data_IF_652551598485
#
_entry.id   IF_652551598485
#
_cell.length_a   1.000
_cell.length_b   1.000
_cell.length_c   1.000
_cell.angle_alpha   90.00
_cell.angle_beta   90.00
_cell.angle_gamma   90.00
#
_symmetry.space_group_name_H-M   'P 1'
#
loop_
_entity.id
_entity.type
_entity.pdbx_description
1 polymer ?
#
# COMPACT_ATOMS: atom_id res chain seq x y z
N UNK A 1 -53.43 -35.25 -64.82
CA UNK A 1 -52.62 -33.81 -64.49
C UNK A 1 -52.52 -34.37 -63.16
N UNK A 2 -51.17 -34.67 -62.68
CA UNK A 2 -51.02 -34.74 -61.33
C UNK A 2 -49.93 -33.61 -61.06
N UNK A 3 -50.75 -32.59 -60.25
CA UNK A 3 -49.61 -31.74 -59.89
C UNK A 3 -48.80 -31.88 -58.70
N UNK A 4 -47.61 -31.74 -59.01
CA UNK A 4 -46.61 -31.73 -56.94
C UNK A 4 -46.20 -30.61 -57.01
N UNK A 5 -46.33 -30.40 -55.44
CA UNK A 5 -46.35 -29.42 -55.11
C UNK A 5 -44.96 -29.74 -54.06
N UNK A 6 -43.91 -29.17 -54.49
CA UNK A 6 -42.74 -29.37 -54.00
C UNK A 6 -42.63 -27.97 -52.81
N UNK A 7 -42.87 -28.64 -51.28
CA UNK A 7 -42.33 -28.29 -50.37
C UNK A 7 -41.14 -27.63 -50.25
N UNK A 8 -40.75 -25.82 -49.49
CA UNK A 8 -39.66 -25.24 -49.29
C UNK A 8 -39.52 -25.93 -48.03
N UNK A 9 -38.92 -26.69 -47.15
CA UNK A 9 -38.37 -26.35 -45.84
C UNK A 9 -37.18 -25.45 -45.91
N UNK A 10 -37.60 -24.46 -45.31
CA UNK A 10 -36.45 -23.63 -44.42
C UNK A 10 -36.19 -23.51 -43.26
N UNK A 11 -35.52 -24.06 -43.50
CA UNK A 11 -34.46 -24.08 -41.94
C UNK A 11 -33.79 -23.08 -41.33
N UNK A 12 -34.40 -22.43 -40.75
CA UNK A 12 -34.12 -21.39 -39.69
C UNK A 12 -32.69 -22.07 -38.83
N UNK A 13 -31.76 -21.74 -38.90
CA UNK A 13 -31.00 -21.62 -38.01
C UNK A 13 -30.44 -20.45 -36.87
N UNK A 14 -31.15 -20.97 -35.85
CA UNK A 14 -30.97 -20.05 -34.53
C UNK A 14 -30.33 -20.29 -34.08
N UNK A 15 -29.31 -19.28 -34.33
CA UNK A 15 -28.04 -19.01 -33.64
C UNK A 15 -28.27 -18.01 -32.17
N UNK A 16 -28.24 -18.94 -31.17
CA UNK A 16 -28.25 -18.94 -30.29
C UNK A 16 -26.82 -17.52 -29.44
N UNK A 17 -27.10 -16.57 -29.51
CA UNK A 17 -26.19 -15.91 -29.18
C UNK A 17 -26.01 -15.79 -27.44
N UNK A 18 -24.84 -16.63 -26.88
CA UNK A 18 -24.69 -16.79 -25.64
C UNK A 18 -24.46 -15.20 -25.21
N UNK A 19 -25.47 -14.82 -24.67
CA UNK A 19 -25.02 -13.30 -23.58
C UNK A 19 -24.48 -13.67 -22.44
N UNK A 20 -23.04 -13.89 -22.66
CA UNK A 20 -22.24 -13.92 -21.64
C UNK A 20 -22.32 -13.13 -20.94
N UNK A 21 -22.58 -13.27 -19.54
CA UNK A 21 -23.08 -11.87 -18.08
C UNK A 21 -21.19 -11.31 -17.98
N UNK A 22 -21.46 -10.09 -18.60
CA UNK A 22 -19.72 -9.68 -18.27
C UNK A 22 -19.34 -9.77 -16.85
N UNK A 23 -17.79 -10.89 -17.08
CA UNK A 23 -17.64 -11.20 -15.54
C UNK A 23 -16.68 -9.96 -15.05
N UNK A 24 -17.36 -10.04 -13.67
CA UNK A 24 -16.76 -8.33 -12.73
C UNK A 24 -15.85 -8.94 -11.96
N UNK A 25 -15.00 -8.30 -12.00
CA UNK A 25 -13.57 -8.58 -10.81
C UNK A 25 -13.58 -7.34 -9.81
N UNK A 26 -14.11 -7.27 -8.34
CA UNK A 26 -14.31 -6.70 -7.34
C UNK A 26 -12.40 -6.31 -6.90
N UNK A 27 -12.46 -5.24 -6.52
CA UNK A 27 -11.02 -4.91 -6.22
C UNK A 27 -11.39 -3.60 -5.34
N UNK A 28 -10.40 -4.49 -4.14
CA UNK A 28 -10.84 -3.33 -2.81
C UNK A 28 -9.18 -2.39 -2.70
N UNK A 29 -8.83 -1.58 -2.35
CA UNK A 29 -7.49 -1.11 -2.63
C UNK A 29 -7.87 0.76 -1.94
N UNK A 30 -6.89 1.23 -1.49
CA UNK A 30 -6.71 2.39 -0.95
C UNK A 30 -7.03 3.62 -2.52
N UNK A 31 -7.51 4.50 -2.47
CA UNK A 31 -7.71 5.62 -3.48
C UNK A 31 -6.43 6.28 -4.49
N UNK A 32 -7.05 6.12 -5.64
CA UNK A 32 -5.04 6.14 -6.39
C UNK A 32 -3.71 5.12 -6.63
N UNK A 33 -4.82 4.00 -5.76
CA UNK A 33 -3.69 2.85 -5.21
C UNK A 33 -3.27 1.84 -7.07
N UNK A 34 -3.79 1.99 -8.35
CA UNK A 34 -3.71 1.32 -8.85
C UNK A 34 -3.96 2.12 -10.35
N UNK A 35 -2.89 2.09 -11.19
CA UNK A 35 -2.46 2.57 -12.69
C UNK A 35 -3.98 2.30 -13.54
N UNK A 36 -4.81 3.11 -13.48
CA UNK A 36 -5.77 3.36 -14.51
C UNK A 36 -5.63 2.67 -15.91
N UNK A 37 -4.59 2.95 -16.65
CA UNK A 37 -3.58 2.31 -17.93
C UNK A 37 -3.90 0.65 -17.91
N UNK A 38 -3.16 0.26 -16.55
CA UNK A 38 -3.19 -1.26 -16.34
C UNK A 38 -4.56 -1.69 -15.94
N UNK A 39 -5.33 -1.18 -15.25
CA UNK A 39 -6.59 -1.60 -15.01
C UNK A 39 -7.45 -1.53 -16.42
N UNK A 40 -7.29 -1.09 -16.98
CA UNK A 40 -8.15 -0.94 -18.72
C UNK A 40 -7.11 -1.93 -19.69
N UNK A 41 -5.72 -2.24 -19.59
CA UNK A 41 -5.26 -3.30 -20.35
C UNK A 41 -5.89 -4.55 -19.65
N UNK A 42 -5.74 -4.86 -18.67
CA UNK A 42 -6.55 -6.09 -17.53
C UNK A 42 -8.14 -6.19 -18.52
N UNK A 43 -8.92 -5.14 -18.16
CA UNK A 43 -10.25 -5.39 -18.81
C UNK A 43 -10.30 -5.75 -19.93
N UNK A 44 -9.64 -5.51 -21.32
CA UNK A 44 -9.73 -5.38 -22.28
C UNK A 44 -8.67 -6.83 -22.99
N UNK A 45 -7.81 -7.45 -22.33
CA UNK A 45 -7.20 -8.31 -22.39
C UNK A 45 -8.05 -9.68 -21.89
N UNK A 46 -8.94 -9.72 -20.77
CA UNK A 46 -9.72 -10.53 -20.16
C UNK A 46 -11.42 -10.18 -20.44
N UNK A 47 -11.59 -9.33 -21.00
CA UNK A 47 -12.97 -9.53 -21.21
C UNK A 47 -14.10 -8.91 -19.87
N UNK A 48 -13.49 -8.37 -19.44
CA UNK A 48 -14.02 -8.08 -17.67
C UNK A 48 -14.61 -6.94 -17.73
N UNK A 49 -15.27 -6.38 -16.65
CA UNK A 49 -15.04 -5.34 -15.86
C UNK A 49 -14.15 -5.45 -14.71
N UNK A 50 -13.59 -4.19 -13.92
CA UNK A 50 -13.10 -4.17 -13.15
C UNK A 50 -13.81 -3.09 -12.36
N UNK A 51 -14.81 -3.70 -11.10
CA UNK A 51 -15.49 -2.76 -10.00
C UNK A 51 -14.19 -2.28 -8.81
N UNK A 52 -13.57 -1.36 -9.12
CA UNK A 52 -12.60 -0.92 -7.78
C UNK A 52 -13.18 -0.03 -6.89
N UNK A 53 -13.22 -0.52 -5.72
CA UNK A 53 -13.87 0.55 -4.68
C UNK A 53 -12.77 0.51 -3.86
N UNK A 54 -12.67 1.69 -2.76
CA UNK A 54 -11.91 2.18 -1.91
C UNK A 54 -11.74 2.39 -0.51
N UNK A 55 -10.90 2.35 0.52
CA UNK A 55 -10.83 2.42 1.73
C UNK A 55 -9.88 3.45 2.34
N UNK A 56 -9.93 3.91 2.74
CA UNK A 56 -8.93 4.86 3.73
C UNK A 56 -7.90 4.53 4.58
N UNK A 57 -8.37 3.42 5.49
CA UNK A 57 -6.83 2.71 6.21
C UNK A 57 -7.69 1.27 6.62
N UNK A 58 -6.51 0.46 6.80
CA UNK A 58 -6.76 -1.02 7.09
C UNK A 58 -7.64 -1.42 7.94
N UNK A 59 -8.39 -0.76 8.98
CA UNK A 59 -9.29 -1.20 10.40
C UNK A 59 -10.67 -1.15 9.61
N UNK A 60 -10.59 0.10 8.72
CA UNK A 60 -11.85 0.11 7.80
C UNK A 60 -12.05 -1.03 6.76
N UNK A 61 -11.10 -1.32 6.50
CA UNK A 61 -10.81 -2.01 5.18
C UNK A 61 -11.14 -3.65 5.95
N UNK A 62 -10.69 -4.34 6.68
CA UNK A 62 -10.43 -5.42 7.84
C UNK A 62 -11.91 -5.28 8.60
N UNK A 63 -12.97 -4.19 8.97
CA UNK A 63 -13.64 -4.14 9.88
C UNK A 63 -15.19 -4.83 8.62
N UNK A 64 -14.91 -3.94 7.71
CA UNK A 64 -15.63 -4.81 6.20
C UNK A 64 -15.78 -5.76 5.63
N UNK A 65 -14.57 -6.24 5.21
CA UNK A 65 -14.23 -7.77 5.53
C UNK A 65 -14.52 -8.67 6.53
N UNK A 66 -14.45 -8.51 7.31
CA UNK A 66 -15.03 -9.29 8.45
C UNK A 66 -16.44 -9.36 8.43
N UNK A 67 -17.24 -8.25 8.53
CA UNK A 67 -18.40 -8.04 8.34
C UNK A 67 -19.31 -8.89 7.45
N UNK A 68 -18.60 -8.62 6.10
CA UNK A 68 -18.85 -9.63 4.77
C UNK A 68 -18.72 -10.78 4.88
N UNK A 69 -17.95 -11.69 5.91
CA UNK A 69 -16.84 -12.50 6.32
C UNK A 69 -16.25 -13.00 4.88
N UNK A 70 -14.93 -12.27 4.42
CA UNK A 70 -14.29 -12.26 2.97
C UNK A 70 -15.30 -12.62 1.68
N UNK A 71 -16.84 -12.09 1.59
CA UNK A 71 -17.40 -12.02 0.40
C UNK A 71 -17.77 -10.66 0.07
N UNK A 72 -18.16 -10.36 -1.52
CA UNK A 72 -18.24 -8.74 -1.91
C UNK A 72 -16.60 -8.28 -2.36
N UNK A 73 -15.38 -9.03 -2.40
CA UNK A 73 -14.20 -8.45 -3.10
C UNK A 73 -13.53 -10.03 -3.63
N UNK A 74 -13.12 -9.81 -4.16
CA UNK A 74 -11.98 -10.58 -5.33
C UNK A 74 -10.70 -10.55 -5.27
N UNK A 75 -10.16 -9.57 -4.58
CA UNK A 75 -9.02 -8.92 -4.75
C UNK A 75 -9.01 -7.75 -3.67
N UNK A 76 -8.16 -8.13 -2.40
CA UNK A 76 -7.97 -7.16 -1.38
C UNK A 76 -6.56 -6.63 -1.15
N UNK A 77 -6.22 -5.31 -0.99
CA UNK A 77 -5.10 -5.01 -0.76
C UNK A 77 -4.91 -4.65 0.53
N UNK A 78 -3.78 -5.21 1.57
CA UNK A 78 -3.50 -5.47 2.80
C UNK A 78 -2.13 -4.98 3.15
N UNK A 79 -2.14 -3.87 4.31
CA UNK A 79 -0.80 -3.84 4.54
C UNK A 79 -0.13 -5.24 5.64
N UNK A 80 0.92 -5.35 5.35
CA UNK A 80 1.82 -6.59 5.98
C UNK A 80 1.18 -7.09 7.06
N UNK A 81 0.88 -6.48 8.04
CA UNK A 81 0.67 -6.53 9.67
C UNK A 81 -0.94 -6.89 9.65
N UNK A 82 -1.89 -7.03 8.77
CA UNK A 82 -3.28 -7.41 8.59
C UNK A 82 -3.13 -8.41 8.33
N UNK A 83 -2.33 -8.78 7.42
CA UNK A 83 -2.27 -9.99 6.73
C UNK A 83 -2.09 -11.91 7.82
N UNK A 84 -1.30 -11.62 8.39
CA UNK A 84 -1.28 -12.63 9.26
C UNK A 84 -2.31 -12.89 10.27
N UNK A 85 -3.20 -11.80 10.70
CA UNK A 85 -4.70 -11.34 11.33
C UNK A 85 -5.88 -12.31 10.76
N UNK A 86 -6.04 -11.81 9.57
CA UNK A 86 -6.74 -12.09 8.99
C UNK A 86 -6.67 -13.60 8.22
N UNK A 87 -5.41 -13.57 8.11
CA UNK A 87 -5.33 -15.11 7.53
C UNK A 87 -5.58 -16.25 8.47
N UNK A 88 -5.02 -16.17 10.29
CA UNK A 88 -5.35 -16.52 11.20
C UNK A 88 -6.98 -16.38 11.45
N UNK A 89 -7.84 -15.74 11.25
CA UNK A 89 -9.51 -15.77 11.36
C UNK A 89 -9.78 -16.21 9.84
N UNK A 90 -9.06 -16.90 8.65
CA UNK A 90 -10.19 -17.63 7.56
C UNK A 90 -10.29 -16.58 6.65
N UNK A 91 -10.58 -15.29 6.83
CA UNK A 91 -10.74 -14.45 5.89
C UNK A 91 -9.77 -14.35 4.23
N UNK A 92 -9.16 -14.92 4.48
CA UNK A 92 -8.32 -15.18 2.99
C UNK A 92 -8.09 -16.95 1.95
N UNK A 93 -8.28 -16.70 1.35
CA UNK A 93 -8.18 -18.21 0.31
C UNK A 93 -6.13 -18.50 0.55
N UNK A 94 -6.10 -19.06 0.33
CA UNK A 94 -4.60 -19.52 -0.30
C UNK A 94 -4.29 -19.63 -1.66
N UNK A 95 -2.75 -18.75 -1.85
CA UNK A 95 -2.58 -18.39 -3.08
C UNK A 95 -2.02 -19.83 -3.68
N UNK A 96 -2.56 -19.94 -5.06
CA UNK A 96 -2.11 -21.05 -6.41
C UNK A 96 -1.02 -20.29 -6.90
N UNK A 97 0.25 -20.54 -6.33
CA UNK A 97 1.88 -19.84 -7.09
C UNK A 97 1.45 -20.42 -8.68
N UNK A 98 1.58 -21.71 -9.19
CA UNK A 98 1.29 -22.16 -9.90
C UNK A 98 0.68 -21.46 -10.82
N UNK A 99 -0.49 -20.62 -10.13
CA UNK A 99 -1.63 -19.58 -11.37
C UNK A 99 -0.72 -18.12 -11.21
N UNK A 100 0.10 -18.14 -10.77
CA UNK A 100 1.38 -16.82 -10.88
C UNK A 100 2.50 -16.76 -11.25
N UNK A 101 2.89 -17.41 -12.81
CA UNK A 101 4.57 -17.77 -13.15
C UNK A 101 4.73 -16.32 -13.07
N UNK A 102 4.57 -15.01 -13.11
CA UNK A 102 5.35 -13.91 -13.05
C UNK A 102 5.71 -13.72 -11.55
N UNK A 103 5.29 -14.04 -10.60
CA UNK A 103 6.22 -14.66 -9.52
C UNK A 103 7.18 -14.99 -9.04
N UNK A 104 8.11 -15.53 -10.22
CA UNK A 104 9.16 -15.72 -10.34
C UNK A 104 10.25 -14.56 -10.36
N UNK A 105 9.49 -13.38 -11.22
CA UNK A 105 10.40 -12.52 -10.90
C UNK A 105 10.35 -11.21 -9.77
N UNK A 106 9.57 -11.45 -9.27
CA UNK A 106 9.44 -10.91 -7.63
C UNK A 106 11.15 -11.02 -6.99
N UNK A 107 11.38 -9.75 -6.03
CA UNK A 107 12.50 -9.59 -5.34
C UNK A 107 12.39 -10.28 -4.10
N UNK A 108 13.97 -11.36 -4.17
CA UNK A 108 13.78 -12.14 -2.85
C UNK A 108 13.87 -11.27 -1.41
N UNK A 109 13.84 -9.81 -1.54
CA UNK A 109 13.92 -9.31 -0.12
C UNK A 109 13.11 -9.15 0.06
N UNK A 110 11.21 -9.05 -0.93
CA UNK A 110 9.99 -9.00 -0.45
C UNK A 110 9.04 -10.03 -0.41
N UNK A 111 10.14 -11.28 -0.14
CA UNK A 111 9.27 -12.69 -0.17
C UNK A 111 9.87 -13.15 0.99
N UNK A 112 8.47 -13.96 1.70
CA UNK A 112 8.88 -15.18 2.79
C UNK A 112 9.03 -14.34 3.90
N UNK A 113 8.52 -12.84 4.31
CA UNK A 113 8.20 -11.90 5.06
C UNK A 113 7.63 -12.91 6.53
N UNK A 114 7.43 -12.06 7.61
CA UNK A 114 7.17 -12.69 8.86
C UNK A 114 5.76 -12.91 9.10
N UNK A 115 5.15 -11.75 7.81
CA UNK A 115 4.00 -11.68 8.33
C UNK A 115 3.13 -12.81 7.17
N UNK A 116 3.93 -13.59 6.58
CA UNK A 116 3.91 -14.68 5.74
C UNK A 116 4.73 -14.90 5.02
N UNK A 117 5.52 -16.24 5.90
CA UNK A 117 6.77 -16.58 5.69
C UNK A 117 6.58 -17.67 4.01
N UNK A 118 5.58 -18.02 3.97
CA UNK A 118 5.62 -19.00 2.62
C UNK A 118 5.09 -18.00 1.40
N UNK A 119 4.30 -17.11 1.94
CA UNK A 119 3.65 -15.81 0.68
C UNK A 119 2.36 -17.06 0.39
N UNK A 120 1.79 -17.48 1.47
CA UNK A 120 0.43 -18.58 0.84
C UNK A 120 -1.22 -17.41 1.25
N UNK A 121 -1.00 -16.47 1.67
CA UNK A 121 -2.43 -15.66 1.59
C UNK A 121 -1.77 -14.53 0.73
N UNK A 122 -0.44 -13.97 0.83
CA UNK A 122 -0.18 -13.16 0.65
C UNK A 122 0.76 -12.72 -1.05
N UNK A 123 0.55 -11.65 -1.63
CA UNK A 123 2.11 -11.45 -2.79
C UNK A 123 2.35 -10.06 -2.95
N UNK A 124 3.44 -9.86 -2.45
CA UNK A 124 3.89 -8.36 -2.58
C UNK A 124 3.25 -7.55 -3.47
N UNK A 125 2.57 -6.32 -3.46
CA UNK A 125 2.12 -5.09 -4.69
C UNK A 125 3.42 -4.36 -4.51
N UNK A 126 3.63 -3.56 -3.37
CA UNK A 126 4.88 -2.45 -3.97
C UNK A 126 5.29 -2.12 -1.49
N UNK A 127 6.07 -1.74 -1.78
CA UNK A 127 6.72 -1.53 -0.40
C UNK A 127 7.43 -0.14 -0.57
N UNK A 128 7.44 0.75 0.65
CA UNK A 128 7.59 2.16 1.19
C UNK A 128 7.79 1.81 2.10
N UNK A 129 8.65 3.38 2.70
CA UNK A 129 9.40 3.74 3.77
C UNK A 129 8.72 5.10 3.90
N UNK A 130 8.43 5.10 5.85
CA UNK A 130 7.98 6.59 6.32
C UNK A 130 9.27 6.99 6.80
N UNK A 131 9.64 8.15 6.20
CA UNK A 131 10.98 9.12 6.62
C UNK A 131 10.57 10.66 6.49
N UNK A 132 11.70 11.61 6.96
CA UNK A 132 11.45 13.24 6.63
C UNK A 132 11.29 13.27 5.57
N UNK A 133 10.98 14.20 5.85
CA UNK A 133 10.23 15.42 4.64
C UNK A 133 9.98 16.72 4.92
N UNK A 134 10.61 17.50 3.78
CA UNK A 134 10.57 19.24 4.86
C UNK A 134 11.16 19.96 3.20
N UNK A 135 10.97 21.22 3.45
CA UNK A 135 10.75 22.22 1.99
C UNK A 135 13.00 22.81 2.36
N UNK A 136 13.60 22.57 1.65
CA UNK A 136 14.93 22.94 1.39
C UNK A 136 15.27 24.48 1.33
N UNK A 137 13.94 24.90 0.71
CA UNK A 137 14.17 26.40 0.63
C UNK A 137 14.07 27.36 1.78
N UNK A 138 13.02 26.47 3.24
CA UNK A 138 12.72 27.01 4.17
C UNK A 138 14.41 26.80 5.46
N UNK A 139 14.51 25.55 4.85
CA UNK A 139 15.56 24.65 6.04
C UNK A 139 16.47 23.88 5.01
N UNK A 140 17.29 25.06 4.72
CA UNK A 140 18.50 25.04 4.04
C UNK A 140 19.71 23.67 4.24
N UNK A 141 19.73 24.11 5.85
CA UNK A 141 20.50 22.48 6.28
C UNK A 141 19.72 21.24 6.31
N UNK A 142 18.79 20.88 6.24
CA UNK A 142 17.79 20.17 6.42
C UNK A 142 18.03 19.04 7.42
N UNK A 143 16.82 18.48 7.49
CA UNK A 143 16.91 17.66 8.99
C UNK A 143 17.20 16.19 8.58
N UNK A 144 17.77 15.56 9.58
CA UNK A 144 18.52 13.91 9.37
C UNK A 144 18.02 13.07 10.46
N UNK A 145 17.12 13.73 11.74
CA UNK A 145 16.86 12.78 12.58
C UNK A 145 15.21 13.00 12.91
N UNK A 146 14.60 11.76 13.51
CA UNK A 146 13.37 11.89 13.77
C UNK A 146 13.25 13.05 15.05
N UNK A 147 14.12 13.14 15.85
CA UNK A 147 14.49 14.35 16.97
C UNK A 147 14.34 15.62 16.76
N UNK A 148 14.76 16.01 15.53
CA UNK A 148 14.30 17.27 14.71
C UNK A 148 13.21 17.85 14.87
N UNK A 149 12.43 17.08 14.56
CA UNK A 149 10.81 17.46 14.35
C UNK A 149 10.27 18.08 15.87
N UNK A 150 11.01 17.49 16.89
CA UNK A 150 11.05 17.99 18.22
C UNK A 150 11.60 19.57 18.59
N UNK A 151 12.10 20.16 17.78
CA UNK A 151 12.66 21.40 18.09
C UNK A 151 11.66 22.26 18.09
N UNK A 152 11.30 23.46 19.23
CA UNK A 152 10.55 24.33 19.42
C UNK A 152 10.70 25.40 18.35
N UNK A 153 11.14 25.44 17.42
CA UNK A 153 11.66 26.19 16.75
C UNK A 153 10.11 26.20 15.18
N UNK A 154 9.90 25.02 15.18
CA UNK A 154 9.07 24.10 14.26
C UNK A 154 7.27 24.48 15.17
N UNK A 155 6.92 24.72 15.79
CA UNK A 155 5.76 25.52 16.18
C UNK A 155 4.58 25.29 15.25
N UNK A 156 3.70 24.68 15.46
CA UNK A 156 2.40 24.69 14.06
C UNK A 156 2.95 24.28 12.64
N UNK A 157 4.15 23.28 12.49
CA UNK A 157 4.95 23.36 11.47
C UNK A 157 5.00 22.33 10.89
N UNK A 158 4.60 21.18 12.12
CA UNK A 158 5.30 19.68 11.69
C UNK A 158 3.81 19.13 10.62
N UNK A 159 3.76 18.51 10.00
CA UNK A 159 2.97 17.54 9.13
C UNK A 159 3.30 15.92 9.55
N UNK A 160 2.22 14.95 10.08
CA UNK A 160 2.23 13.72 10.72
C UNK A 160 1.46 12.79 9.72
N UNK A 161 1.58 11.79 9.69
CA UNK A 161 1.04 10.90 8.52
C UNK A 161 -0.39 10.30 9.20
N UNK A 162 -1.76 10.54 8.89
CA UNK A 162 -2.62 10.47 9.98
C UNK A 162 -2.99 8.46 9.81
N UNK A 163 -1.92 8.04 10.40
CA UNK A 163 -1.38 5.87 10.67
C UNK A 163 -0.80 6.12 11.61
N UNK A 164 -1.11 5.30 12.70
CA UNK A 164 -0.81 4.86 14.13
C UNK A 164 0.28 4.18 14.26
N UNK A 165 0.39 3.46 13.48
CA UNK A 165 1.93 2.26 13.11
C UNK A 165 2.79 3.02 12.68
N UNK A 166 2.91 4.14 11.40
CA UNK A 166 3.69 5.09 11.52
C UNK A 166 4.44 5.72 12.78
N UNK A 167 3.16 6.63 13.32
CA UNK A 167 3.47 8.23 14.12
C UNK A 167 4.21 7.14 15.15
N UNK A 168 3.62 6.14 15.50
CA UNK A 168 4.23 5.63 17.26
C UNK A 168 5.58 4.39 16.50
N UNK A 169 5.41 4.58 15.27
CA UNK A 169 6.77 3.76 14.73
C UNK A 169 8.20 4.85 14.71
N UNK A 170 7.89 5.81 14.84
CA UNK A 170 8.77 6.77 14.65
C UNK A 170 8.99 7.58 15.99
N UNK A 171 7.89 7.51 16.55
CA UNK A 171 8.18 7.84 18.07
C UNK A 171 9.18 6.54 19.13
N UNK A 172 9.02 5.51 18.37
CA UNK A 172 9.98 4.35 19.14
C UNK A 172 11.04 4.02 18.72
N UNK A 173 11.16 4.47 17.47
CA UNK A 173 12.49 4.21 16.39
C UNK A 173 13.49 5.90 17.41
N UNK A 174 12.50 7.27 17.88
CA UNK A 174 13.09 8.42 18.28
C UNK A 174 13.75 8.09 19.92
N UNK A 175 13.16 7.04 20.54
CA UNK A 175 13.46 6.11 21.54
C UNK A 175 14.20 5.07 21.78
N UNK A 176 15.07 4.45 20.85
CA UNK A 176 16.04 3.53 20.43
C UNK A 176 14.75 2.06 20.83
N UNK A 177 14.12 2.47 20.52
CA UNK A 177 13.18 0.68 20.64
C UNK A 177 12.36 0.07 19.50
N UNK A 178 12.15 -1.13 19.32
CA UNK A 178 11.66 -2.14 17.95
C UNK A 178 10.39 -1.35 17.77
N UNK A 179 10.01 -0.92 16.00
CA UNK A 179 8.56 -0.40 15.97
C UNK A 179 7.44 -1.52 15.94
N UNK A 180 8.22 -2.72 16.73
CA UNK A 180 6.90 -3.95 16.83
C UNK A 180 7.00 -4.07 18.06
N UNK A 181 7.49 -3.48 19.28
CA UNK A 181 7.62 -3.73 20.68
C UNK A 181 5.86 -4.15 21.05
N UNK A 182 6.04 -5.34 21.95
CA UNK A 182 4.70 -5.31 22.79
C UNK A 182 4.72 -4.83 24.57
N UNK A 183 5.86 -4.32 24.33
CA UNK A 183 5.99 -3.85 25.36
C UNK A 183 5.64 -2.80 26.02
N UNK A 184 4.23 -2.08 27.03
CA UNK A 184 3.24 -1.32 27.13
C UNK A 184 4.31 -0.11 27.60
N UNK A 185 5.10 -0.61 28.08
CA UNK A 185 6.32 0.64 29.12
C UNK A 185 6.92 1.69 27.91
N UNK A 186 7.48 1.07 27.26
CA UNK A 186 8.14 1.27 25.67
C UNK A 186 6.88 1.96 24.84
N UNK A 187 5.53 1.65 24.77
CA UNK A 187 4.61 2.35 24.14
C UNK A 187 3.93 3.38 24.87
N UNK A 188 4.26 3.29 26.05
CA UNK A 188 3.74 4.87 27.05
C UNK A 188 5.12 5.62 26.72
N UNK A 189 6.12 5.15 26.83
CA UNK A 189 7.42 6.46 26.35
C UNK A 189 7.04 7.19 24.61
N UNK A 190 6.72 6.07 24.19
CA UNK A 190 6.70 6.90 22.54
C UNK A 190 5.38 7.62 22.77
N UNK A 191 3.80 7.33 23.66
CA UNK A 191 3.21 8.36 23.44
C UNK A 191 3.64 9.56 24.50
N UNK A 192 4.56 9.88 25.59
CA UNK A 192 4.85 10.55 26.07
C UNK A 192 5.63 11.44 25.29
N UNK A 193 6.60 10.86 24.58
CA UNK A 193 6.81 11.92 23.62
C UNK A 193 5.91 12.06 22.63
N UNK A 194 5.00 11.39 21.82
CA UNK A 194 4.44 12.74 20.87
C UNK A 194 3.34 13.38 21.73
N UNK A 195 3.08 13.36 23.18
CA UNK A 195 2.19 14.42 23.35
C UNK A 195 3.40 15.70 23.76
N UNK A 196 4.51 15.27 23.63
CA UNK A 196 6.07 16.61 24.31
C UNK A 196 6.13 17.12 22.20
N UNK A 197 5.56 16.73 21.18
CA UNK A 197 5.35 17.05 19.99
C UNK A 197 4.61 17.76 20.13
N UNK A 198 3.13 17.46 20.60
CA UNK A 198 2.12 18.34 19.90
C UNK A 198 1.75 19.47 19.26
N UNK A 199 3.06 20.36 20.27
CA UNK A 199 2.73 21.91 20.35
C UNK A 199 3.41 22.22 18.62
N UNK A 200 3.87 21.14 18.06
CA UNK A 200 4.96 21.10 16.83
C UNK A 200 4.08 20.97 16.00
N UNK A 201 3.12 19.85 15.88
CA UNK A 201 2.49 19.44 15.08
C UNK A 201 1.08 20.37 14.25
N UNK A 202 0.97 20.60 13.41
CA UNK A 202 0.15 21.77 12.47
C UNK A 202 -1.15 21.09 12.48
N UNK A 203 -0.65 19.42 11.26
CA UNK A 203 -2.01 18.88 11.28
C UNK A 203 -1.51 17.11 11.12
N UNK A 204 -2.36 16.09 11.14
CA UNK A 204 -2.31 15.08 10.73
C UNK A 204 -3.19 14.72 9.55
N UNK A 205 -2.14 14.45 8.49
CA UNK A 205 -3.28 13.76 7.32
C UNK A 205 -2.68 12.55 6.25
N UNK A 206 -3.07 11.63 5.72
CA UNK A 206 -3.32 10.08 4.85
C UNK A 206 -3.50 10.66 3.31
N UNK A 207 -4.33 11.76 3.18
CA UNK A 207 -4.91 12.40 1.61
C UNK A 207 -4.37 12.77 1.18
N UNK A 208 -3.73 12.69 -0.41
CA UNK A 208 -2.72 13.29 -0.93
C UNK A 208 -1.89 14.33 -0.05
N UNK A 209 -1.24 13.50 1.16
CA UNK A 209 -0.19 13.89 1.93
C UNK A 209 0.98 14.68 1.03
N UNK A 210 1.39 14.67 0.31
CA UNK A 210 2.03 15.64 -0.06
C UNK A 210 1.86 17.29 -0.03
N UNK A 211 0.16 17.30 -0.64
CA UNK A 211 -0.44 18.52 -1.00
C UNK A 211 -0.01 19.54 0.01
N UNK A 212 0.10 19.42 1.46
CA UNK A 212 0.15 20.63 2.52
C UNK A 212 1.65 21.18 2.11
N UNK A 213 2.41 20.11 1.45
CA UNK A 213 3.95 20.37 2.04
C UNK A 213 4.27 21.14 0.30
N UNK A 214 3.33 21.09 -0.83
CA UNK A 214 3.53 21.75 -2.08
C UNK A 214 2.42 23.33 -1.57
N UNK A 215 1.83 23.40 -0.98
CA UNK A 215 1.14 24.82 -0.88
C UNK A 215 2.07 25.50 0.19
N UNK A 216 2.94 24.99 0.98
CA UNK A 216 3.25 25.59 1.78
C UNK A 216 2.57 25.85 3.27
N UNK A 217 2.09 25.04 3.64
CA UNK A 217 0.92 25.24 4.74
C UNK A 217 2.01 24.13 5.83
N UNK A 218 2.46 23.04 5.48
CA UNK A 218 3.49 22.55 6.27
C UNK A 218 4.95 22.70 5.41
N UNK A 219 6.07 22.89 6.85
CA UNK A 219 7.24 22.67 6.47
C UNK A 219 7.71 21.52 6.67
N UNK A 220 7.49 20.76 7.46
CA UNK A 220 8.65 19.23 7.80
C UNK A 220 7.58 18.59 8.39
N UNK A 221 8.04 17.72 8.69
CA UNK A 221 7.32 16.31 9.10
C UNK A 221 7.47 15.21 8.54
N UNK A 222 6.85 13.98 8.74
CA UNK A 222 7.12 12.62 8.13
C UNK A 222 5.90 12.75 6.48
N UNK A 223 6.61 11.32 5.78
CA UNK A 223 5.93 11.16 4.65
C UNK A 223 6.19 9.83 4.07
N UNK A 224 5.55 9.33 3.63
CA UNK A 224 5.46 7.99 2.56
C UNK A 224 6.78 8.53 1.37
N UNK A 225 7.46 7.34 1.21
CA UNK A 225 8.38 8.33 0.01
C UNK A 225 7.71 8.31 -1.84
N UNK A 226 7.13 7.19 -1.83
CA UNK A 226 6.01 7.40 -3.01
C UNK A 226 5.49 9.28 -3.18
N UNK A 227 4.93 9.19 -2.06
CA UNK A 227 3.92 10.79 -2.24
C UNK A 227 5.23 12.05 -1.85
N UNK A 228 6.28 11.26 -1.24
CA UNK A 228 7.62 12.84 -1.11
C UNK A 228 7.92 12.93 -2.65
N UNK A 229 8.33 11.44 -3.44
CA UNK A 229 8.32 11.22 -4.90
C UNK A 229 7.42 12.40 -5.74
N UNK A 230 6.32 12.72 -5.20
CA UNK A 230 5.08 13.17 -6.40
C UNK A 230 4.98 14.45 -5.65
N UNK A 231 5.36 14.82 -4.70
CA UNK A 231 5.78 16.47 -4.10
C UNK A 231 6.92 17.20 -4.78
N UNK A 232 7.92 16.51 -4.77
CA UNK A 232 9.51 16.70 -5.46
C UNK A 232 9.14 16.89 -6.91
N UNK A 233 8.10 16.53 -7.79
CA UNK A 233 8.20 16.32 -9.19
C UNK A 233 6.88 17.59 -9.37
N UNK A 234 6.57 18.17 -8.26
CA UNK A 234 5.74 19.53 -7.98
C UNK A 234 7.02 20.49 -7.96
N UNK A 235 7.19 20.20 -6.99
CA UNK A 235 8.18 21.18 -5.94
C UNK A 235 9.59 20.73 -5.27
N UNK A 236 10.26 21.08 -6.40
CA UNK A 236 12.29 20.08 -6.75
C UNK A 236 12.92 20.75 -5.33
N UNK A 237 12.41 21.85 -4.66
CA UNK A 237 12.83 21.81 -3.02
C UNK A 237 12.55 21.08 -1.98
N UNK A 238 11.50 20.11 -2.29
CA UNK A 238 11.24 19.07 -1.22
C UNK A 238 12.04 18.09 -1.15
N UNK A 239 12.57 17.45 0.27
CA UNK A 239 13.36 16.73 0.27
C UNK A 239 12.90 15.58 1.11
N UNK A 240 13.00 14.31 0.79
CA UNK A 240 13.06 13.30 1.55
C UNK A 240 14.50 12.71 2.21
N UNK A 241 14.35 12.08 3.15
CA UNK A 241 15.52 12.23 4.32
C UNK A 241 14.96 10.61 5.17
N UNK A 242 16.35 9.83 4.84
CA UNK A 242 16.11 8.73 5.65
C UNK A 242 16.26 9.32 7.38
N UNK A 243 15.59 9.01 8.63
CA UNK A 243 16.40 9.22 9.79
C UNK A 243 17.16 8.40 10.15
N UNK A 244 18.47 9.58 10.96
CA UNK A 244 19.36 8.44 11.75
C UNK A 244 19.15 7.29 12.49
N UNK A 245 18.04 7.56 13.69
CA UNK A 245 17.05 6.48 14.38
C UNK A 245 16.47 5.44 13.42
N UNK A 246 16.73 5.35 12.14
CA UNK A 246 16.22 4.25 11.26
C UNK A 246 14.54 4.68 10.90
N UNK A 247 14.24 4.26 9.91
CA UNK A 247 12.93 4.72 9.30
C UNK A 247 11.68 3.78 9.50
N UNK A 248 10.49 3.78 9.31
CA UNK A 248 9.90 2.92 9.39
C UNK A 248 9.45 2.20 7.97
N UNK A 249 9.57 0.74 8.17
CA UNK A 249 9.05 0.19 6.42
C UNK A 249 7.63 -0.58 6.40
N UNK A 250 7.11 -0.30 5.47
CA UNK A 250 6.12 -1.06 5.47
C UNK A 250 5.79 -1.36 3.84
N UNK A 251 4.71 -2.73 3.54
CA UNK A 251 4.62 -3.52 2.37
C UNK A 251 2.89 -3.79 2.31
N UNK A 252 2.56 -3.73 1.55
CA UNK A 252 1.47 -3.37 0.22
C UNK A 252 1.32 -4.95 0.10
N UNK A 253 0.23 -5.57 -0.06
CA UNK A 253 0.44 -6.88 -0.95
C UNK A 253 -0.71 -7.32 -0.95
N UNK A 254 -1.20 -8.04 -2.41
CA UNK A 254 -2.20 -8.70 -3.22
C UNK A 254 -2.86 -9.75 -2.15
N UNK A 255 -4.25 -9.70 -1.65
CA UNK A 255 -5.10 -11.32 -1.22
C UNK A 255 -5.97 -11.45 -1.64
N UNK A 256 -6.55 -12.28 -1.75
CA UNK A 256 -7.64 -13.25 -2.22
C UNK A 256 -8.19 -13.43 -0.93
N UNK A 257 -9.74 -12.58 -1.05
CA UNK A 257 -10.56 -12.92 0.38
C UNK A 257 -11.09 -14.30 -0.16
N UNK A 258 -11.34 -15.05 1.39
CA UNK A 258 -11.67 -16.28 1.42
C UNK A 258 -13.25 -16.58 0.66
N UNK A 259 -14.11 -15.87 0.48
CA UNK A 259 -15.70 -15.72 0.00
C UNK A 259 -15.47 -15.31 -1.14
N UNK A 260 -14.43 -14.91 -1.85
CA UNK A 260 -14.01 -14.72 -3.18
C UNK A 260 -14.97 -16.15 -4.25
N UNK A 261 -15.73 -15.12 -5.21
CA UNK A 261 -16.33 -16.43 -6.35
C UNK A 261 -15.58 -16.39 -7.66
N UNK A 262 -14.65 -15.65 -7.61
CA UNK A 262 -13.79 -15.04 -8.61
C UNK A 262 -12.06 -15.92 -8.56
N UNK A 263 -12.07 -16.41 -7.51
CA UNK A 263 -10.45 -16.83 -7.53
C UNK A 263 -9.92 -17.35 -9.02
N UNK A 264 -9.66 -18.01 -9.58
CA UNK A 264 -9.22 -18.32 -10.93
C UNK A 264 -8.71 -16.38 -11.51
N UNK A 265 -9.90 -15.67 -11.62
CA UNK A 265 -9.18 -14.40 -12.21
C UNK A 265 -8.71 -13.11 -11.10
N UNK A 266 -9.07 -13.36 -10.34
CA UNK A 266 -8.28 -12.57 -8.81
C UNK A 266 -6.43 -13.15 -9.42
N UNK A 267 -6.38 -14.68 -9.02
CA UNK A 267 -4.93 -14.94 -9.90
C UNK A 267 -4.44 -14.36 -11.29
N UNK A 268 -5.19 -14.16 -12.30
CA UNK A 268 -4.91 -13.89 -13.09
C UNK A 268 -4.64 -12.53 -13.44
N UNK A 269 -5.44 -11.25 -12.19
CA UNK A 269 -5.20 -10.05 -12.32
C UNK A 269 -4.07 -10.40 -11.39
N UNK A 270 -3.75 -10.54 -10.41
CA UNK A 270 -2.11 -10.93 -9.65
C UNK A 270 -1.20 -10.74 -10.89
N UNK A 271 -1.27 -12.15 -11.53
CA UNK A 271 -0.59 -12.35 -12.40
C UNK A 271 -0.37 -11.50 -13.60
N UNK A 272 -1.26 -10.85 -13.89
CA UNK A 272 -0.89 -9.44 -14.91
C UNK A 272 -0.29 -8.31 -14.13
N UNK A 273 -0.57 -8.21 -13.09
CA UNK A 273 -0.39 -6.91 -12.30
C UNK A 273 1.58 -7.31 -11.84
N UNK A 274 2.05 -8.48 -12.29
CA UNK A 274 3.21 -8.93 -12.04
C UNK A 274 4.43 -9.16 -13.12
N UNK A 275 3.44 -8.79 -14.21
CA UNK A 275 4.22 -8.10 -15.16
C UNK A 275 5.41 -7.14 -15.25
N UNK A 276 6.38 -7.20 -15.64
CA UNK A 276 7.68 -6.18 -15.81
C UNK A 276 6.50 -4.55 -16.07
N UNK A 277 6.23 -4.68 -16.98
CA UNK A 277 5.87 -3.43 -18.22
C UNK A 277 4.02 -2.74 -16.66
N UNK A 278 3.81 -3.72 -16.38
CA UNK A 278 2.47 -3.01 -15.17
C UNK A 278 3.19 -2.65 -13.90
N UNK A 279 4.12 -3.66 -13.70
CA UNK A 279 5.14 -2.97 -12.18
C UNK A 279 6.11 -1.60 -12.24
N UNK A 280 6.58 -1.48 -14.04
CA UNK A 280 7.43 -0.42 -14.14
C UNK A 280 5.95 1.03 -14.17
N UNK A 281 4.68 0.87 -14.62
CA UNK A 281 3.89 1.50 -14.28
C UNK A 281 3.27 2.33 -13.08
N UNK A 282 3.04 0.92 -12.58
CA UNK A 282 3.20 1.47 -10.95
C UNK A 282 4.46 2.37 -10.20
N UNK A 283 5.58 2.10 -10.55
CA UNK A 283 6.55 3.23 -10.12
C UNK A 283 6.01 4.15 -10.90
N UNK A 284 5.98 4.48 -11.68
CA UNK A 284 6.17 5.53 -12.69
C UNK A 284 4.57 6.72 -12.14
N UNK A 285 3.64 5.83 -11.79
CA UNK A 285 2.43 6.39 -11.45
C UNK A 285 2.27 6.97 -9.74
N UNK A 286 3.11 6.21 -8.73
CA UNK A 286 2.88 5.91 -7.08
C UNK A 286 3.98 6.55 -6.71
N UNK A 287 5.04 6.48 -7.14
CA UNK A 287 6.47 6.31 -7.16
C UNK A 287 7.03 6.08 -5.80
N UNK A 288 6.42 4.44 -5.97
CA UNK A 288 7.05 3.64 -5.01
C UNK A 288 7.42 2.25 -5.68
N UNK A 289 8.28 1.45 -4.61
CA UNK A 289 9.16 0.60 -5.47
C UNK A 289 8.42 -0.65 -5.38
N UNK A 290 9.11 -1.24 -6.57
CA UNK A 290 8.54 -2.69 -7.20
C UNK A 290 8.82 -3.53 -6.42
N UNK A 291 7.82 -4.53 -6.49
CA UNK A 291 7.99 -5.29 -5.75
C UNK A 291 8.68 -6.75 -6.61
N UNK A 292 9.22 -6.21 -8.24
CA UNK A 292 9.78 -6.78 -9.44
C UNK A 292 10.53 -6.73 -9.76
N UNK A 293 12.45 -7.48 -9.96
CA UNK A 293 12.94 -6.83 -10.74
C UNK A 293 13.25 -6.37 -12.14
N UNK A 294 12.25 -7.31 -13.01
CA UNK A 294 12.13 -6.65 -14.55
C UNK A 294 11.24 -5.44 -14.06
N UNK A 295 10.43 -4.99 -13.52
CA UNK A 295 10.00 -3.92 -13.23
C UNK A 295 10.52 -2.60 -13.18
N UNK A 296 11.41 -2.81 -12.23
CA UNK A 296 12.20 -1.61 -12.14
C UNK A 296 13.67 -1.29 -13.10
N UNK A 297 13.49 -2.73 -13.81
CA UNK A 297 14.83 -2.58 -15.18
C UNK A 297 14.47 -1.85 -16.36
N UNK A 298 12.62 -1.68 -16.54
CA UNK A 298 12.19 -0.44 -17.20
C UNK A 298 12.05 0.27 -17.48
N UNK A 299 12.42 0.71 -15.79
CA UNK A 299 12.35 2.28 -15.58
C UNK A 299 13.33 3.01 -16.51
N UNK A 300 12.93 4.45 -16.76
CA UNK A 300 14.32 5.43 -17.09
C UNK A 300 14.78 5.65 -15.61
N UNK A 301 16.28 6.08 -16.16
CA UNK A 301 17.56 6.23 -15.66
C UNK A 301 16.88 7.29 -13.55
N UNK A 302 16.35 8.31 -14.31
CA UNK A 302 16.06 9.15 -13.19
C UNK A 302 14.82 8.52 -12.43
N UNK A 303 13.83 7.79 -12.45
CA UNK A 303 13.54 6.68 -11.31
C UNK A 303 13.93 5.74 -11.16
N UNK A 304 14.80 4.75 -11.61
CA UNK A 304 15.53 3.61 -11.59
C UNK A 304 16.73 3.53 -10.49
N UNK A 305 17.04 4.62 -10.14
CA UNK A 305 18.20 5.34 -9.67
C UNK A 305 17.97 6.33 -8.50
N UNK A 306 16.55 6.56 -8.40
CA UNK A 306 16.33 7.35 -7.74
C UNK A 306 16.12 6.96 -6.15
N UNK A 307 16.96 7.64 -4.93
CA UNK A 307 17.36 7.22 -4.28
C UNK A 307 15.52 7.56 -2.86
N UNK A 308 14.95 8.32 -3.28
CA UNK A 308 13.37 8.26 -2.75
C UNK A 308 13.15 7.05 -3.22
N UNK A 309 12.91 6.80 -3.97
CA UNK A 309 11.82 5.59 -4.44
C UNK A 309 12.81 4.20 -4.21
N UNK A 310 13.88 3.91 -4.45
CA UNK A 310 14.64 2.68 -4.27
C UNK A 310 16.21 3.24 -3.23
N UNK A 311 15.64 3.38 -2.33
CA UNK A 311 16.79 3.70 -1.34
C UNK A 311 17.61 2.84 -0.89
N UNK A 312 19.22 3.11 -0.23
CA UNK A 312 20.52 1.97 -0.56
C UNK A 312 20.15 0.98 0.99
N UNK A 313 20.79 0.13 0.26
CA UNK A 313 20.82 -1.29 0.79
C UNK A 313 21.28 -0.66 2.86
N UNK A 314 22.13 0.08 2.60
CA UNK A 314 22.83 0.33 4.05
C UNK A 314 21.64 1.00 4.95
N UNK A 315 20.57 2.01 4.19
CA UNK A 315 19.49 2.58 4.87
C UNK A 315 18.44 1.88 5.19
N UNK A 316 18.20 1.21 3.99
CA UNK A 316 16.89 -0.08 4.50
C UNK A 316 17.37 -1.04 5.64
N UNK A 317 18.45 -1.18 6.43
CA UNK A 317 19.30 -1.78 7.23
C UNK A 317 19.15 -0.97 8.48
N UNK A 318 18.81 0.48 8.27
CA UNK A 318 18.50 0.71 9.90
C UNK A 318 16.84 0.91 10.38
N UNK A 319 15.95 0.75 8.89
CA UNK A 319 14.94 0.59 8.89
C UNK A 319 14.06 -0.75 9.75
N UNK A 320 13.17 -0.43 9.68
CA UNK A 320 12.31 -1.81 10.79
C UNK A 320 10.69 -1.89 9.78
N UNK A 321 10.36 -3.17 9.21
CA UNK A 321 9.37 -3.27 8.93
C UNK A 321 7.84 -3.66 9.95
N UNK A 322 7.20 -3.37 9.35
CA UNK A 322 6.09 -3.03 10.21
C UNK A 322 5.17 -4.26 10.57
N UNK A 323 5.48 -5.44 11.23
CA UNK A 323 4.86 -6.91 11.29
C UNK A 323 3.64 -6.08 13.00
N UNK A 324 2.61 -7.32 12.62
CA UNK A 324 1.45 -7.77 13.74
C UNK A 324 2.21 -7.81 14.68
N UNK A 325 1.69 -6.81 16.08
CA UNK A 325 1.99 -7.19 17.18
C UNK A 325 0.72 -8.04 18.44
N UNK A 326 -0.18 -8.14 17.14
CA UNK A 326 -1.28 -9.25 18.18
C UNK A 326 -1.89 -8.26 18.41
N UNK A 327 -2.95 -8.71 18.75
CA UNK A 327 -4.93 -7.63 18.82
C UNK A 327 -5.19 -6.97 20.28
N UNK A 328 -4.01 -7.83 21.73
CA UNK A 328 -3.88 -6.61 22.99
C UNK A 328 -2.62 -5.89 22.53
N UNK A 329 -1.93 -6.04 21.65
CA UNK A 329 -0.85 -4.39 21.97
C UNK A 329 -1.31 -3.76 20.99
N UNK A 330 -2.19 -3.96 19.65
CA UNK A 330 -2.87 -3.25 18.92
C UNK A 330 -3.52 -2.27 19.94
N UNK A 331 -4.84 -3.03 20.28
CA UNK A 331 -5.53 -2.47 21.59
C UNK A 331 -4.45 -0.71 22.27
N UNK A 332 -3.41 -1.75 22.89
CA UNK A 332 -2.80 -0.33 23.85
C UNK A 332 -2.14 0.59 22.76
N UNK A 333 -1.72 0.51 21.67
CA UNK A 333 -1.40 1.28 20.44
C UNK A 333 -2.93 2.46 20.13
N UNK A 334 -3.65 1.91 20.12
CA UNK A 334 -5.16 2.48 19.69
C UNK A 334 -6.02 3.46 20.82
N UNK A 335 -5.74 3.14 21.97
CA UNK A 335 -5.76 3.82 23.46
C UNK A 335 -4.83 4.83 23.65
N UNK A 336 -3.91 4.71 22.99
CA UNK A 336 -2.91 5.73 23.15
C UNK A 336 -2.86 6.89 22.23
N UNK A 337 -3.37 6.19 20.68
CA UNK A 337 -3.89 7.08 19.57
C UNK A 337 -4.72 8.07 19.88
N UNK A 338 -5.67 7.04 20.36
CA UNK A 338 -7.10 8.20 20.82
C UNK A 338 -6.90 9.12 21.64
N UNK A 339 -6.38 8.70 22.86
CA UNK A 339 -5.90 10.22 24.16
C UNK A 339 -5.03 10.85 23.12
N UNK A 340 -4.21 11.17 22.18
CA UNK A 340 -3.08 11.52 21.43
C UNK A 340 -4.02 12.53 20.96
N UNK A 341 -5.07 12.09 19.88
CA UNK A 341 -6.01 12.61 19.53
C UNK A 341 -7.06 14.05 19.75
N UNK A 342 -7.53 13.27 21.44
CA UNK A 342 -8.33 14.24 21.67
C UNK A 342 -7.84 14.75 22.89
N UNK A 343 -6.56 15.09 22.67
CA UNK A 343 -6.16 16.09 23.42
C UNK A 343 -5.89 17.70 22.85
#
# INVERSE_FOLDING_TARGET
MKTFIKGLVLSAVVASSQVYAEQTLNVYAWGGYLPEKSLKAFEQQEGVTINYSTFENNESMYTKLKLLKGTGYDVVFASAYFIEKMGREGLLAEIDHNQIPNMKDAMPTVLGLAHDPQNKFSLPYIWGITGLYYNSSTLPNGITKWADLWDKQYEQQVMLIDDIRDVFGMALKLNGFSINTKNEEEIKKAYESLVALKKNVLLYNSDAPHVPYVSGEATLGMQWNGNAYQGQVEMPELKFAMPEEGAVLWMDNFTIPSGSKNIPLAHKFINFMYQPENQAEIVQSLGYASATKGGRALLPAELRDNPTIFPSDEDMKKGEFINDVGPETLAIYEKYWQRLRNQ
#
